data_IF_071780135059
#
_entry.id   IF_071780135059
#
_cell.length_a   1.000
_cell.length_b   1.000
_cell.length_c   1.000
_cell.angle_alpha   90.00
_cell.angle_beta   90.00
_cell.angle_gamma   90.00
#
_symmetry.space_group_name_H-M   'P 1'
#
loop_
_entity.id
_entity.type
_entity.pdbx_description
1 polymer ?
#
# COMPACT_ATOMS: atom_id res chain seq x y z
N UNK A 1 -13.89 -2.58 -34.16
CA UNK A 1 -12.92 -2.92 -32.82
C UNK A 1 -12.56 -4.14 -32.61
N UNK A 2 -11.60 -5.16 -33.05
CA UNK A 2 -11.78 -6.37 -32.58
C UNK A 2 -11.41 -6.80 -31.23
N UNK A 3 -12.20 -7.43 -30.67
CA UNK A 3 -12.27 -7.80 -29.00
C UNK A 3 -10.85 -8.38 -28.88
N UNK A 4 -9.46 -7.80 -28.90
CA UNK A 4 -8.36 -8.07 -28.28
C UNK A 4 -8.67 -8.40 -26.95
N UNK A 5 -8.35 -9.51 -26.79
CA UNK A 5 -8.61 -10.68 -25.80
C UNK A 5 -7.25 -10.70 -25.10
N UNK A 6 -7.19 -10.86 -23.70
CA UNK A 6 -5.98 -11.46 -23.48
C UNK A 6 -5.56 -12.96 -23.49
N UNK A 7 -4.77 -13.32 -24.03
CA UNK A 7 -4.15 -14.23 -24.66
C UNK A 7 -4.18 -15.71 -23.69
N UNK A 8 -4.82 -16.45 -23.83
CA UNK A 8 -5.00 -17.84 -23.00
C UNK A 8 -3.65 -17.93 -22.06
N UNK A 9 -2.24 -18.04 -23.03
CA UNK A 9 -1.45 -18.70 -22.06
C UNK A 9 -1.04 -17.57 -20.86
N UNK A 10 -1.08 -16.38 -21.68
CA UNK A 10 -0.75 -15.20 -20.35
C UNK A 10 -1.76 -15.73 -18.80
N UNK A 11 -2.74 -15.97 -19.18
CA UNK A 11 -3.52 -16.44 -18.14
C UNK A 11 -3.06 -17.77 -17.08
N UNK A 12 -2.78 -18.66 -18.28
CA UNK A 12 -2.09 -19.58 -18.15
C UNK A 12 -0.86 -19.61 -16.78
N UNK A 13 0.17 -18.34 -17.36
CA UNK A 13 1.70 -18.65 -16.33
C UNK A 13 1.09 -17.10 -15.19
N UNK A 14 0.35 -16.49 -15.39
CA UNK A 14 -0.50 -15.51 -14.23
C UNK A 14 -0.65 -16.38 -13.05
N UNK A 15 -2.12 -17.48 -13.37
CA UNK A 15 -2.27 -18.36 -12.58
C UNK A 15 -1.63 -19.64 -11.88
N UNK A 16 -1.12 -19.82 -12.71
CA UNK A 16 0.43 -20.54 -12.45
C UNK A 16 0.92 -20.12 -11.12
N UNK A 17 1.80 -19.03 -11.59
CA UNK A 17 2.33 -17.93 -10.45
C UNK A 17 1.56 -18.21 -9.51
N UNK A 18 0.48 -17.43 -9.38
CA UNK A 18 -0.29 -17.95 -8.16
C UNK A 18 -0.39 -18.70 -7.42
N UNK A 19 -0.65 -20.10 -8.14
CA UNK A 19 -0.72 -21.10 -7.60
C UNK A 19 0.59 -21.93 -6.98
N UNK A 20 1.31 -21.65 -7.74
CA UNK A 20 2.67 -22.34 -6.83
C UNK A 20 3.16 -21.24 -5.93
N UNK A 21 3.07 -20.28 -5.87
CA UNK A 21 3.39 -19.10 -5.28
C UNK A 21 2.49 -19.25 -3.57
N UNK A 22 1.13 -19.79 -3.76
CA UNK A 22 0.27 -20.22 -2.35
C UNK A 22 0.29 -21.24 -2.17
N UNK A 23 0.56 -22.68 -3.06
CA UNK A 23 0.78 -23.71 -2.72
C UNK A 23 2.74 -24.02 -1.52
N UNK A 24 3.53 -23.08 -2.29
CA UNK A 24 4.58 -23.06 -1.53
C UNK A 24 4.31 -22.31 -0.49
N UNK A 25 3.87 -21.53 -0.21
CA UNK A 25 3.28 -20.74 1.46
C UNK A 25 2.55 -21.87 2.55
N UNK A 26 1.33 -22.66 1.45
CA UNK A 26 0.57 -23.31 2.81
C UNK A 26 1.41 -24.14 2.98
N UNK A 27 2.15 -24.90 2.00
CA UNK A 27 3.16 -25.77 2.74
C UNK A 27 4.30 -25.81 3.42
N UNK A 28 4.77 -24.21 3.18
CA UNK A 28 5.72 -23.71 4.27
C UNK A 28 5.25 -23.26 5.33
N UNK A 29 4.16 -22.78 5.68
CA UNK A 29 3.52 -21.92 6.77
C UNK A 29 3.91 -20.29 6.69
N UNK A 30 4.64 -20.44 5.68
CA UNK A 30 5.37 -18.69 5.69
C UNK A 30 4.42 -17.76 5.43
N UNK A 31 2.70 -17.69 5.59
CA UNK A 31 2.14 -16.83 5.59
C UNK A 31 1.90 -15.70 6.56
N UNK A 32 2.84 -15.83 7.25
CA UNK A 32 2.90 -14.95 7.93
C UNK A 32 3.79 -13.39 8.13
N UNK A 33 3.33 -12.18 8.80
CA UNK A 33 4.20 -11.20 8.83
C UNK A 33 4.35 -10.46 10.03
N UNK A 34 5.49 -9.60 10.39
CA UNK A 34 4.91 -8.84 11.73
C UNK A 34 3.66 -8.37 11.96
N UNK A 35 2.91 -8.09 11.09
CA UNK A 35 1.41 -7.83 11.88
C UNK A 35 0.27 -8.61 11.51
N UNK A 36 0.84 -9.69 11.14
CA UNK A 36 -0.86 -10.74 10.98
C UNK A 36 -1.26 -11.21 12.40
N UNK A 37 0.31 -11.76 13.20
CA UNK A 37 -0.77 -11.69 14.93
C UNK A 37 -1.51 -10.98 15.41
N UNK A 38 -1.47 -9.77 15.15
CA UNK A 38 -2.03 -8.42 15.36
C UNK A 38 -3.95 -7.97 14.47
N UNK A 39 -3.37 -8.85 13.34
CA UNK A 39 -5.03 -8.78 12.48
C UNK A 39 -5.90 -10.21 13.15
N UNK A 40 -5.20 -10.95 13.18
CA UNK A 40 -5.84 -12.31 13.70
C UNK A 40 -6.28 -12.11 14.85
N UNK A 41 -5.87 -11.76 16.12
CA UNK A 41 -6.11 -11.64 17.55
C UNK A 41 -6.75 -10.62 17.28
N UNK A 42 -6.78 -9.54 16.34
CA UNK A 42 -8.31 -8.60 16.53
C UNK A 42 -9.25 -9.27 16.00
N UNK A 43 -9.52 -10.00 14.78
CA UNK A 43 -10.67 -10.48 14.91
C UNK A 43 -10.92 -11.78 15.54
N UNK A 44 -10.28 -12.49 16.64
CA UNK A 44 -11.14 -13.35 17.75
C UNK A 44 -11.59 -12.79 18.50
N UNK A 45 -10.61 -11.45 19.10
CA UNK A 45 -11.49 -10.76 20.41
C UNK A 45 -12.99 -10.14 19.70
N UNK A 46 -12.66 -9.56 18.50
CA UNK A 46 -14.02 -9.41 17.96
C UNK A 46 -14.78 -9.95 18.06
N UNK A 47 -14.87 -11.21 17.54
CA UNK A 47 -15.58 -12.40 17.74
C UNK A 47 -15.74 -12.87 19.06
N UNK A 48 -14.83 -13.20 19.66
CA UNK A 48 -15.41 -13.80 21.08
C UNK A 48 -15.95 -12.90 22.38
N UNK A 49 -15.64 -11.72 21.98
CA UNK A 49 -15.95 -10.65 23.29
C UNK A 49 -16.68 -9.23 22.58
N UNK A 50 -16.45 -9.26 21.15
CA UNK A 50 -17.04 -7.90 20.92
C UNK A 50 -15.97 -7.20 21.00
N UNK A 51 -14.63 -7.13 21.13
CA UNK A 51 -13.23 -6.38 21.20
C UNK A 51 -12.56 -6.17 20.39
N UNK A 52 -12.54 -5.24 19.84
CA UNK A 52 -11.57 -5.03 18.41
C UNK A 52 -10.29 -4.53 19.77
N UNK A 53 -9.58 -5.44 19.51
CA UNK A 53 -8.37 -5.15 20.84
C UNK A 53 -6.93 -6.45 19.73
N UNK A 54 -5.93 -5.96 19.62
CA UNK A 54 -4.96 -6.57 18.32
C UNK A 54 -3.99 -7.57 19.47
N UNK A 55 -4.24 -7.88 20.82
CA UNK A 55 -3.35 -8.95 21.29
C UNK A 55 -4.44 -9.67 22.19
N UNK A 56 -4.12 -10.91 22.77
CA UNK A 56 -4.60 -12.06 23.81
C UNK A 56 -5.41 -10.87 24.58
N UNK A 57 -6.73 -11.47 25.12
CA UNK A 57 -7.76 -10.78 25.78
C UNK A 57 -8.76 -12.00 27.02
N UNK A 58 -8.63 -11.15 28.19
CA UNK A 58 -8.58 -10.05 28.44
C UNK A 58 -7.44 -8.56 29.08
N UNK A 59 -6.84 -8.11 28.46
CA UNK A 59 -5.92 -7.47 29.20
C UNK A 59 -5.91 -7.18 30.40
N UNK A 60 -4.98 -7.52 30.75
CA UNK A 60 -5.11 -7.75 32.94
C UNK A 60 -4.90 -6.40 33.39
N UNK A 61 -4.34 -5.47 32.93
CA UNK A 61 -3.62 -4.05 32.88
C UNK A 61 -4.17 -2.99 32.18
N UNK A 62 -4.64 -1.49 31.42
CA UNK A 62 -4.38 -0.81 30.54
C UNK A 62 -3.07 -0.29 31.04
N UNK A 63 -2.04 -0.59 30.86
CA UNK A 63 -0.83 0.13 30.44
C UNK A 63 -1.46 1.23 29.29
N UNK A 64 -0.68 2.24 29.34
CA UNK A 64 -0.58 3.11 28.05
C UNK A 64 -0.14 2.44 27.07
N UNK A 65 0.39 1.34 27.08
CA UNK A 65 0.76 0.37 25.71
C UNK A 65 0.02 -0.81 25.70
N UNK A 66 -1.31 -1.37 26.63
CA UNK A 66 -2.29 -2.04 25.86
C UNK A 66 -3.48 -1.26 25.50
N UNK A 67 -3.75 -0.54 25.78
CA UNK A 67 -4.61 0.73 25.78
C UNK A 67 -4.55 0.98 24.11
N UNK A 68 -2.94 1.07 23.29
CA UNK A 68 -2.67 1.17 21.83
C UNK A 68 -3.13 0.12 21.07
N UNK A 69 -3.43 -1.02 21.36
CA UNK A 69 -4.03 -2.22 20.75
C UNK A 69 -5.39 -2.36 20.47
N UNK A 70 -6.05 -1.37 21.19
CA UNK A 70 -7.41 -1.12 20.84
C UNK A 70 -7.68 -0.26 19.32
N UNK A 71 -6.94 0.25 18.84
CA UNK A 71 -6.82 1.19 18.22
C UNK A 71 -5.27 1.16 16.95
N UNK A 72 -4.27 0.24 17.23
CA UNK A 72 -3.16 0.09 16.30
C UNK A 72 -3.76 -0.75 15.05
N UNK A 73 -4.51 -1.22 15.06
CA UNK A 73 -5.18 -1.73 13.28
C UNK A 73 -6.87 -1.46 13.39
N UNK A 74 -6.82 -0.65 12.07
CA UNK A 74 -8.58 -0.47 11.73
C UNK A 74 -9.69 -2.02 11.43
N UNK A 75 -10.61 -1.64 11.92
CA UNK A 75 -11.65 -2.93 12.09
C UNK A 75 -12.18 -3.73 9.99
N UNK A 76 -11.35 -3.00 9.15
CA UNK A 76 -11.94 -3.61 7.86
C UNK A 76 -11.22 -4.59 7.61
N UNK A 77 -9.99 -5.34 7.49
CA UNK A 77 -9.33 -6.18 7.53
C UNK A 77 -9.93 -7.36 8.15
N UNK A 78 -9.83 -7.15 9.99
CA UNK A 78 -10.07 -8.11 10.65
C UNK A 78 -11.34 -8.24 10.81
N UNK A 79 -12.45 -7.71 10.19
CA UNK A 79 -14.11 -8.40 9.70
C UNK A 79 -13.52 -9.16 8.42
N UNK A 80 -13.04 -9.26 7.63
CA UNK A 80 -12.63 -10.22 6.53
C UNK A 80 -12.56 -11.03 7.07
N UNK A 81 -11.28 -11.22 8.05
CA UNK A 81 -10.59 -12.50 8.58
C UNK A 81 -11.90 -13.19 8.90
N UNK A 82 -12.66 -12.13 9.69
CA UNK A 82 -13.84 -13.12 10.53
C UNK A 82 -14.78 -13.49 9.50
N UNK A 83 -14.89 -12.69 8.31
CA UNK A 83 -16.20 -13.05 7.68
C UNK A 83 -15.83 -14.54 6.28
N UNK A 84 -14.57 -14.91 6.55
CA UNK A 84 -13.44 -15.89 6.08
C UNK A 84 -14.01 -17.32 6.92
N UNK A 85 -14.07 -17.26 8.53
CA UNK A 85 -13.98 -18.00 9.48
C UNK A 85 -12.37 -18.23 10.02
N UNK A 86 -11.36 -17.45 9.47
CA UNK A 86 -10.13 -17.20 8.76
C UNK A 86 -9.22 -16.88 10.75
N UNK A 87 -10.27 -16.74 11.48
CA UNK A 87 -9.80 -15.55 12.91
C UNK A 87 -9.39 -17.38 14.04
N UNK A 88 -10.14 -18.18 13.46
CA UNK A 88 -10.02 -19.07 14.61
C UNK A 88 -9.56 -20.61 13.59
N UNK A 89 -9.22 -20.58 12.58
CA UNK A 89 -9.32 -21.87 12.03
C UNK A 89 -7.77 -21.40 10.75
N UNK A 90 -7.76 -22.34 9.22
CA UNK A 90 -6.15 -22.03 8.77
C UNK A 90 -6.96 -21.24 8.05
N UNK A 91 -6.03 -19.97 7.35
CA UNK A 91 -6.18 -18.63 6.34
C UNK A 91 -6.56 -19.30 5.20
N UNK A 92 -6.39 -20.05 4.71
CA UNK A 92 -6.64 -20.81 3.19
C UNK A 92 -7.85 -19.87 2.63
N UNK A 93 -8.70 -19.60 3.19
CA UNK A 93 -9.78 -19.16 2.19
C UNK A 93 -9.47 -17.66 2.23
N UNK A 94 -9.07 -17.01 3.03
CA UNK A 94 -8.40 -15.57 2.86
C UNK A 94 -7.60 -15.52 1.83
N UNK A 95 -6.44 -16.37 1.89
CA UNK A 95 -5.15 -16.51 0.76
C UNK A 95 -5.58 -16.97 -0.21
N UNK A 96 -6.88 -17.37 -0.71
CA UNK A 96 -7.63 -17.58 -2.27
C UNK A 96 -8.05 -16.72 -2.91
N UNK A 97 -8.98 -16.17 -1.43
CA UNK A 97 -10.00 -14.83 -1.63
C UNK A 97 -8.54 -13.31 -2.50
N UNK A 98 -7.36 -13.75 -1.37
CA UNK A 98 -6.51 -12.71 -1.83
C UNK A 98 -5.79 -13.05 -3.33
N UNK A 99 -5.65 -14.16 -3.77
CA UNK A 99 -4.78 -14.76 -5.20
C UNK A 99 -6.14 -14.33 -6.25
N UNK A 100 -7.44 -14.52 -5.97
CA UNK A 100 -8.38 -14.02 -7.05
C UNK A 100 -8.68 -12.65 -7.35
N UNK A 101 -8.16 -11.82 -5.80
CA UNK A 101 -8.12 -10.34 -6.08
C UNK A 101 -7.16 -9.50 -7.00
N UNK A 102 -6.28 -10.45 -6.42
CA UNK A 102 -4.82 -9.97 -7.38
C UNK A 102 -5.09 -10.25 -9.15
N UNK A 103 -5.33 -11.47 -9.17
CA UNK A 103 -5.55 -12.04 -10.51
C UNK A 103 -6.45 -10.75 -10.84
N UNK A 104 -7.70 -10.53 -10.68
CA UNK A 104 -8.99 -9.95 -10.81
C UNK A 104 -7.97 -8.21 -10.75
N UNK A 105 -7.14 -7.85 -10.58
CA UNK A 105 -6.78 -6.59 -10.61
C UNK A 105 -5.42 -6.61 -11.65
N UNK A 106 -4.60 -7.54 -11.74
CA UNK A 106 -3.84 -7.50 -12.91
C UNK A 106 -4.96 -7.92 -13.97
N UNK A 107 -6.26 -8.66 -14.09
CA UNK A 107 -6.90 -8.82 -15.06
C UNK A 107 -7.57 -7.60 -15.76
N UNK A 108 -7.80 -6.71 -14.77
CA UNK A 108 -8.77 -5.56 -15.17
C UNK A 108 -7.76 -4.36 -15.96
N UNK A 109 -6.33 -4.24 -15.82
CA UNK A 109 -5.36 -3.84 -16.14
C UNK A 109 -4.80 -4.45 -17.67
N UNK A 110 -4.42 -5.48 -17.31
CA UNK A 110 -3.81 -6.33 -18.64
C UNK A 110 -4.77 -6.24 -20.10
N UNK A 111 -6.70 -6.83 -19.53
CA UNK A 111 -8.07 -6.21 -20.55
C UNK A 111 -8.16 -5.05 -21.16
N UNK A 112 -8.17 -3.75 -19.92
CA UNK A 112 -8.05 -2.71 -20.82
C UNK A 112 -6.82 -2.18 -21.32
N UNK A 113 -5.87 -2.31 -21.35
CA UNK A 113 -4.86 -2.03 -21.99
C UNK A 113 -4.49 -2.96 -23.26
N UNK A 114 -4.76 -4.38 -23.15
CA UNK A 114 -5.18 -4.96 -24.59
C UNK A 114 -6.28 -4.61 -25.68
N UNK A 115 -7.37 -4.54 -24.60
CA UNK A 115 -8.53 -3.50 -25.76
C UNK A 115 -7.93 -1.76 -26.53
N UNK A 116 -7.07 -1.57 -25.62
CA UNK A 116 -6.18 -0.11 -26.12
C UNK A 116 -5.32 0.16 -27.01
N UNK A 117 -4.66 -0.92 -27.12
CA UNK A 117 -3.38 -0.87 -27.39
C UNK A 117 -2.62 -1.86 -28.51
N UNK A 118 -4.16 -2.94 -28.69
CA UNK A 118 -3.79 -3.90 -29.24
C UNK A 118 -2.31 -4.82 -29.87
N UNK A 119 -1.84 -4.86 -28.47
CA UNK A 119 -0.36 -5.45 -28.61
C UNK A 119 -0.52 -7.00 -28.73
N UNK A 120 1.26 -7.16 -29.57
CA UNK A 120 1.56 -8.28 -29.91
C UNK A 120 2.13 -9.58 -28.83
N UNK A 121 2.72 -10.33 -29.86
CA UNK A 121 2.92 -11.45 -28.95
C UNK A 121 4.09 -10.96 -27.83
N UNK A 122 5.34 -10.24 -28.35
CA UNK A 122 6.19 -9.66 -27.55
C UNK A 122 5.44 -8.74 -26.21
N UNK A 123 4.68 -7.78 -26.79
CA UNK A 123 4.52 -6.67 -26.08
C UNK A 123 3.90 -7.79 -24.56
N UNK A 124 2.87 -8.42 -24.95
CA UNK A 124 2.14 -9.76 -23.75
C UNK A 124 3.52 -10.15 -23.03
N UNK A 125 4.24 -10.70 -24.23
CA UNK A 125 5.57 -11.33 -22.89
C UNK A 125 6.08 -10.69 -22.20
N UNK A 126 6.55 -8.89 -22.28
CA UNK A 126 7.05 -7.95 -21.61
C UNK A 126 6.15 -7.73 -20.61
N UNK A 127 4.34 -7.59 -20.50
CA UNK A 127 3.58 -7.48 -20.01
C UNK A 127 3.80 -8.20 -18.48
N UNK A 128 3.49 -9.84 -18.94
CA UNK A 128 4.17 -10.81 -18.25
C UNK A 128 5.07 -10.37 -17.05
N UNK A 129 6.29 -10.54 -17.85
CA UNK A 129 7.61 -10.22 -17.38
C UNK A 129 7.39 -9.17 -16.30
N UNK A 130 7.15 -7.92 -16.73
CA UNK A 130 6.57 -7.12 -15.76
C UNK A 130 5.96 -7.49 -14.54
N UNK A 131 5.16 -8.50 -14.57
CA UNK A 131 3.73 -8.69 -13.46
C UNK A 131 4.93 -9.51 -12.48
N UNK A 132 5.97 -10.62 -12.94
CA UNK A 132 6.81 -11.76 -12.54
C UNK A 132 7.89 -10.95 -12.15
N UNK A 133 8.14 -9.72 -12.60
CA UNK A 133 9.49 -9.46 -11.43
C UNK A 133 8.75 -8.61 -10.60
N UNK A 134 7.83 -8.13 -10.15
CA UNK A 134 7.56 -7.68 -9.25
C UNK A 134 6.73 -8.79 -8.01
N UNK A 135 7.67 -9.31 -7.46
CA UNK A 135 7.20 -10.79 -6.76
C UNK A 135 6.42 -9.71 -5.46
N UNK A 136 6.66 -8.91 -4.84
CA UNK A 136 5.89 -8.12 -3.74
C UNK A 136 3.76 -8.74 -4.44
N UNK A 137 3.54 -8.64 -5.02
CA UNK A 137 2.10 -8.66 -5.71
C UNK A 137 1.95 -10.49 -5.22
N UNK A 138 2.74 -11.52 -5.54
CA UNK A 138 2.43 -13.13 -5.33
C UNK A 138 2.41 -13.36 -3.83
N UNK A 139 3.57 -12.10 -3.27
CA UNK A 139 3.65 -13.05 -2.11
C UNK A 139 2.73 -12.19 -1.39
N UNK A 140 2.13 -11.08 -0.96
CA UNK A 140 1.27 -10.30 -0.46
C UNK A 140 0.17 -10.90 -0.76
N UNK A 141 -0.15 -11.44 -2.05
CA UNK A 141 -1.12 -12.18 -2.37
C UNK A 141 -1.71 -13.33 -1.43
N UNK A 142 -0.72 -14.09 -1.30
CA UNK A 142 -0.15 -14.87 -0.29
C UNK A 142 -0.04 -14.82 1.33
N UNK A 143 -0.44 -14.28 1.51
CA UNK A 143 0.33 -13.82 3.30
C UNK A 143 -0.91 -13.28 3.82
N UNK A 144 -1.26 -13.24 4.93
CA UNK A 144 -2.41 -12.66 5.45
C UNK A 144 -2.00 -11.29 6.29
N UNK A 145 -2.34 -10.45 4.98
CA UNK A 145 -2.20 -8.89 5.02
C UNK A 145 -3.58 -8.02 4.06
N UNK A 146 -3.52 -7.14 4.29
CA UNK A 146 -4.59 -6.07 4.41
C UNK A 146 -4.17 -5.56 2.85
N UNK A 147 -3.10 -5.47 2.32
CA UNK A 147 -2.99 -5.05 0.94
C UNK A 147 -3.58 -5.41 -0.23
N UNK A 148 -3.67 -6.70 -0.09
CA UNK A 148 -4.73 -7.02 -1.40
C UNK A 148 -5.92 -6.49 -1.34
N UNK A 149 -7.07 -6.45 -0.59
CA UNK A 149 -7.69 -6.04 -0.01
C UNK A 149 -7.85 -4.34 -0.53
N UNK A 150 -6.69 -3.65 0.04
CA UNK A 150 -6.27 -2.07 -0.42
C UNK A 150 -6.03 -1.80 -1.78
N UNK A 151 -5.22 -2.74 -2.56
CA UNK A 151 -5.29 -2.63 -3.89
C UNK A 151 -6.31 -2.60 -4.78
N UNK A 152 -7.57 -3.60 -4.20
CA UNK A 152 -8.45 -3.50 -5.04
C UNK A 152 -9.49 -2.60 -4.50
N UNK A 153 -9.98 -1.74 -3.40
CA UNK A 153 -9.79 -0.48 -2.93
C UNK A 153 -9.16 0.49 -4.05
N UNK A 154 -7.96 0.92 -3.45
CA UNK A 154 -7.42 1.71 -4.82
C UNK A 154 -7.26 1.64 -6.38
N UNK A 155 -8.18 0.43 -6.98
CA UNK A 155 -8.04 0.03 -8.29
C UNK A 155 -9.70 0.43 -8.44
N UNK A 156 -10.65 0.24 -7.63
CA UNK A 156 -12.25 0.74 -7.72
C UNK A 156 -12.23 2.26 -7.29
N UNK A 157 -11.11 3.32 -6.90
CA UNK A 157 -10.95 4.55 -6.49
C UNK A 157 -10.72 5.26 -7.84
N UNK A 158 -9.30 4.29 -8.53
CA UNK A 158 -8.84 4.74 -9.78
C UNK A 158 -10.17 4.43 -11.10
N UNK A 159 -10.53 3.28 -11.31
CA UNK A 159 -11.57 3.29 -12.26
C UNK A 159 -13.40 3.91 -11.89
N UNK A 160 -13.34 4.60 -10.78
CA UNK A 160 -14.81 4.96 -10.08
C UNK A 160 -14.35 6.72 -10.84
N UNK A 161 -13.25 7.13 -10.28
CA UNK A 161 -12.84 8.18 -10.87
C UNK A 161 -12.71 8.24 -12.77
N UNK A 162 -12.23 7.83 -13.10
CA UNK A 162 -12.25 7.49 -14.70
C UNK A 162 -13.41 7.25 -15.18
N UNK A 163 -14.22 6.15 -14.35
CA UNK A 163 -15.81 6.53 -15.03
C UNK A 163 -16.78 7.59 -14.77
N UNK A 164 -16.47 8.36 -13.76
CA UNK A 164 -17.54 10.09 -13.64
C UNK A 164 -16.92 10.85 -14.65
N UNK A 165 -15.48 10.77 -14.31
CA UNK A 165 -15.29 12.38 -15.56
C UNK A 165 -15.71 11.36 -17.05
N UNK A 166 -15.79 10.17 -17.55
CA UNK A 166 -16.22 10.16 -18.60
C UNK A 166 -17.96 10.21 -18.77
N UNK A 167 -18.60 9.74 -17.87
CA UNK A 167 -20.27 9.93 -17.83
C UNK A 167 -20.40 10.62 -16.97
N UNK A 168 -20.03 11.36 -16.17
CA UNK A 168 -20.62 12.28 -14.92
C UNK A 168 -21.75 12.00 -14.29
N UNK A 169 -22.21 10.38 -13.97
CA UNK A 169 -23.24 9.26 -13.06
C UNK A 169 -22.75 9.28 -12.10
N UNK A 170 -24.06 9.95 -10.83
CA UNK A 170 -23.29 9.76 -9.60
C UNK A 170 -22.83 8.68 -9.11
N UNK A 171 -23.33 7.68 -9.39
CA UNK A 171 -22.85 6.42 -9.46
C UNK A 171 -21.94 5.90 -9.08
N UNK A 172 -21.06 6.09 -9.71
CA UNK A 172 -19.87 5.96 -10.02
C UNK A 172 -18.82 7.02 -8.94
N UNK A 173 -19.34 8.21 -8.73
CA UNK A 173 -18.42 9.13 -8.10
C UNK A 173 -18.79 8.57 -6.39
N UNK A 174 -20.10 7.71 -5.97
CA UNK A 174 -20.70 7.06 -5.25
C UNK A 174 -19.88 6.09 -4.79
N UNK A 175 -19.60 4.85 -5.68
CA UNK A 175 -18.60 3.82 -5.70
C UNK A 175 -17.46 4.21 -5.34
N UNK A 176 -16.45 5.18 -6.04
CA UNK A 176 -15.47 5.98 -5.90
C UNK A 176 -14.92 6.09 -3.98
N UNK A 177 -16.35 6.75 -3.94
CA UNK A 177 -16.28 7.40 -2.21
C UNK A 177 -16.71 5.60 -0.99
N UNK A 178 -17.36 4.65 -1.45
CA UNK A 178 -17.44 3.92 -0.56
C UNK A 178 -16.03 3.09 -1.06
N UNK A 179 -15.04 2.45 -2.01
CA UNK A 179 -13.86 2.50 -2.43
C UNK A 179 -12.89 3.32 -1.27
N UNK A 180 -13.23 4.85 -1.38
CA UNK A 180 -12.14 5.33 -0.54
C UNK A 180 -12.63 4.94 1.47
N UNK A 181 -13.42 4.66 1.49
CA UNK A 181 -14.22 4.25 2.77
C UNK A 181 -13.82 3.07 3.08
N UNK A 182 -13.67 2.04 2.15
CA UNK A 182 -13.35 0.53 2.40
C UNK A 182 -11.79 0.40 2.29
N UNK A 183 -10.76 1.80 1.88
CA UNK A 183 -9.54 2.12 1.97
C UNK A 183 -8.79 2.40 3.24
N UNK A 184 -9.49 3.56 3.66
CA UNK A 184 -9.27 4.06 5.10
C UNK A 184 -9.43 2.87 6.29
N UNK A 185 -10.49 2.35 6.38
CA UNK A 185 -10.88 1.23 7.20
C UNK A 185 -10.22 0.16 7.24
N UNK A 186 -9.08 -0.45 5.80
CA UNK A 186 -8.24 -0.83 5.68
C UNK A 186 -6.81 -0.98 6.49
N UNK A 187 -6.60 0.51 6.03
CA UNK A 187 -5.71 0.93 6.51
C UNK A 187 -5.59 2.21 6.86
N UNK A 188 -4.77 2.65 8.27
CA UNK A 188 -5.45 4.35 8.26
C UNK A 188 -4.07 5.40 7.47
N UNK A 189 -2.80 4.86 6.42
CA UNK A 189 -2.54 5.64 5.67
C UNK A 189 -3.25 6.38 4.58
N UNK A 190 -4.59 5.93 4.68
CA UNK A 190 -5.78 6.13 3.37
C UNK A 190 -6.56 7.27 4.44
N UNK A 191 -6.67 7.23 5.83
CA UNK A 191 -7.78 8.49 6.43
C UNK A 191 -7.42 9.77 5.39
N UNK A 192 -6.32 10.58 5.81
CA UNK A 192 -5.89 11.97 4.84
C UNK A 192 -6.53 12.17 3.15
N UNK A 193 -6.95 10.76 2.79
CA UNK A 193 -7.45 10.85 1.61
C UNK A 193 -8.74 11.43 1.58
N UNK A 194 -9.75 10.95 2.60
CA UNK A 194 -11.10 11.30 3.02
C UNK A 194 -11.09 12.84 2.74
N UNK A 195 -9.90 13.34 3.36
CA UNK A 195 -10.64 15.03 3.42
C UNK A 195 -9.95 15.76 1.84
N UNK A 196 -9.29 15.15 1.05
CA UNK A 196 -9.11 15.20 -0.22
C UNK A 196 -9.55 15.23 -0.87
N UNK A 197 -10.88 13.65 -1.08
CA UNK A 197 -11.80 13.69 -1.31
C UNK A 197 -12.63 14.97 -1.50
N UNK A 198 -12.77 14.90 0.01
CA UNK A 198 -14.51 16.03 0.56
C UNK A 198 -13.93 17.33 -0.11
N UNK A 199 -12.79 17.90 -0.01
CA UNK A 199 -12.62 19.04 -0.70
C UNK A 199 -12.99 19.19 -2.13
N UNK A 200 -12.36 18.11 -2.94
CA UNK A 200 -12.60 17.63 -4.05
C UNK A 200 -13.74 17.86 -4.92
N UNK A 201 -14.61 17.43 -4.20
CA UNK A 201 -16.00 17.02 -4.11
C UNK A 201 -16.93 18.00 -3.63
N UNK A 202 -16.44 19.13 -2.50
CA UNK A 202 -16.67 20.61 -2.76
C UNK A 202 -16.59 21.13 -4.03
N UNK A 203 -14.89 21.68 -4.50
CA UNK A 203 -15.20 21.94 -5.57
C UNK A 203 -16.26 21.59 -6.45
N UNK A 204 -16.05 20.38 -7.11
CA UNK A 204 -16.99 19.81 -8.45
C UNK A 204 -18.21 19.87 -8.73
N UNK A 205 -19.18 19.90 -7.27
CA UNK A 205 -19.77 20.42 -6.61
C UNK A 205 -20.47 21.26 -6.85
N UNK A 206 -19.80 22.39 -6.24
CA UNK A 206 -20.43 24.02 -6.21
C UNK A 206 -20.05 24.34 -8.03
N UNK A 207 -18.86 24.15 -8.63
CA UNK A 207 -18.46 24.31 -10.11
C UNK A 207 -19.81 24.20 -11.19
N UNK A 208 -20.04 22.41 -10.43
CA UNK A 208 -21.45 22.20 -11.39
C UNK A 208 -22.68 22.56 -11.02
N UNK A 209 -22.77 23.24 -9.96
CA UNK A 209 -24.35 22.97 -9.16
C UNK A 209 -24.94 21.72 -8.70
N UNK A 210 -23.89 20.79 -8.04
CA UNK A 210 -24.81 19.03 -7.64
C UNK A 210 -24.23 18.66 -6.45
N UNK A 211 -25.71 19.30 -5.81
CA UNK A 211 -25.39 19.13 -4.30
C UNK A 211 -25.28 17.54 -4.15
N UNK A 212 -25.80 16.83 -4.70
CA UNK A 212 -25.50 15.55 -4.43
C UNK A 212 -23.94 15.17 -4.29
N UNK A 213 -23.13 15.63 -5.34
CA UNK A 213 -21.83 15.28 -4.90
C UNK A 213 -21.01 15.67 -4.04
N UNK A 214 -21.23 16.83 -3.55
CA UNK A 214 -21.42 17.64 -1.64
C UNK A 214 -21.23 16.86 -0.72
N UNK A 215 -22.41 16.21 -0.70
CA UNK A 215 -23.15 15.10 0.16
C UNK A 215 -22.63 14.14 0.07
N UNK A 216 -22.27 12.96 -0.86
CA UNK A 216 -21.79 11.94 -0.84
C UNK A 216 -20.56 12.11 -0.57
N UNK A 217 -19.50 13.10 -1.40
CA UNK A 217 -18.49 13.67 -0.65
C UNK A 217 -17.68 13.99 0.70
N UNK A 218 -18.79 14.10 1.46
CA UNK A 218 -18.70 14.45 3.03
C UNK A 218 -18.24 13.09 3.97
N UNK A 219 -19.07 12.03 2.97
CA UNK A 219 -19.29 10.62 3.58
C UNK A 219 -18.28 10.18 4.48
N UNK A 220 -16.64 10.70 3.39
CA UNK A 220 -15.39 9.34 4.18
C UNK A 220 -14.86 10.63 5.31
N UNK A 221 -15.28 11.78 5.27
CA UNK A 221 -14.84 12.81 6.47
C UNK A 221 -15.68 12.27 7.97
N UNK A 222 -17.31 12.30 7.59
CA UNK A 222 -18.13 11.62 8.64
C UNK A 222 -17.76 10.31 8.90
N UNK A 223 -17.16 9.69 8.27
CA UNK A 223 -16.87 8.16 8.53
C UNK A 223 -15.61 8.12 9.65
N UNK A 224 -14.65 9.00 9.09
CA UNK A 224 -13.06 9.22 9.55
C UNK A 224 -13.88 9.91 10.90
N UNK A 225 -14.22 11.01 11.37
CA UNK A 225 -15.00 11.61 12.81
C UNK A 225 -15.35 10.77 13.90
N UNK A 226 -16.49 9.90 12.63
CA UNK A 226 -17.35 8.67 13.78
C UNK A 226 -16.49 7.69 14.33
N UNK A 227 -15.12 7.41 13.61
CA UNK A 227 -14.38 6.40 13.82
C UNK A 227 -13.53 7.02 14.92
N UNK A 228 -12.95 7.73 14.75
CA UNK A 228 -12.21 8.86 16.17
C UNK A 228 -13.12 9.21 17.42
N UNK A 229 -14.05 8.90 17.32
CA UNK A 229 -15.26 9.66 18.27
C UNK A 229 -15.20 8.02 19.07
N UNK A 230 -15.78 6.72 18.04
CA UNK A 230 -15.50 5.47 18.43
C UNK A 230 -14.30 5.40 19.16
N UNK A 231 -13.03 5.30 19.10
CA UNK A 231 -11.71 5.64 19.40
C UNK A 231 -11.17 6.05 20.68
N UNK A 232 -12.21 7.70 20.70
CA UNK A 232 -12.23 8.47 22.26
C UNK A 232 -12.92 7.82 23.11
N UNK A 233 -14.05 6.89 22.66
CA UNK A 233 -14.65 6.39 23.90
C UNK A 233 -13.96 5.37 24.65
N UNK A 234 -12.91 4.57 23.84
CA UNK A 234 -12.40 3.39 24.27
C UNK A 234 -10.89 3.65 24.82
N UNK A 235 -10.19 4.91 24.47
CA UNK A 235 -8.60 5.28 24.64
C UNK A 235 -8.74 6.40 25.73
N UNK A 236 -9.84 7.07 25.44
CA UNK A 236 -9.57 8.24 26.47
C UNK A 236 -9.13 9.51 25.37
N UNK A 237 -8.94 9.07 24.35
CA UNK A 237 -7.93 9.74 23.03
C UNK A 237 -8.30 9.99 21.42
N UNK A 238 -8.79 11.14 20.90
CA UNK A 238 -9.46 11.60 19.51
C UNK A 238 -8.50 11.36 18.15
N UNK A 239 -8.59 10.12 17.92
CA UNK A 239 -7.62 9.78 17.09
C UNK A 239 -8.08 8.55 16.17
N UNK A 240 -7.40 8.38 15.08
CA UNK A 240 -7.70 7.72 13.87
C UNK A 240 -7.26 6.42 14.07
N UNK A 241 -5.91 5.88 14.48
CA UNK A 241 -5.00 5.19 14.97
C UNK A 241 -4.02 5.20 15.55
N UNK A 242 -3.57 4.60 16.68
CA UNK A 242 -2.23 4.90 17.17
C UNK A 242 -0.90 4.21 16.72
N UNK A 243 -1.52 3.81 15.54
CA UNK A 243 -0.05 3.29 14.61
C UNK A 243 0.63 4.11 13.87
N UNK A 244 -0.12 5.97 13.80
CA UNK A 244 0.52 7.01 13.62
C UNK A 244 1.75 7.55 14.55
N UNK A 245 1.85 7.61 15.85
CA UNK A 245 2.57 8.14 17.03
C UNK A 245 4.10 7.05 16.61
N UNK A 246 3.57 5.94 16.50
CA UNK A 246 4.68 4.89 16.42
C UNK A 246 5.43 4.47 15.16
N UNK A 247 4.60 5.36 14.38
CA UNK A 247 5.55 5.78 13.07
C UNK A 247 6.24 6.87 13.22
N UNK A 248 5.28 7.68 13.44
CA UNK A 248 6.45 9.23 13.95
C UNK A 248 7.67 8.69 14.39
N UNK A 249 7.26 8.30 15.26
CA UNK A 249 8.73 7.96 16.53
C UNK A 249 9.60 6.90 15.64
N UNK A 250 9.38 5.80 15.47
CA UNK A 250 9.84 4.78 15.15
C UNK A 250 11.09 4.58 13.65
N UNK A 251 10.06 5.49 13.07
CA UNK A 251 10.93 5.27 11.24
C UNK A 251 10.66 7.06 11.23
N UNK A 252 10.13 8.00 11.54
CA UNK A 252 10.72 9.13 11.16
C UNK A 252 11.53 9.86 12.17
N UNK A 253 11.30 9.70 13.37
CA UNK A 253 12.19 10.99 14.54
C UNK A 253 13.78 10.03 14.45
N UNK A 254 13.21 8.76 14.94
CA UNK A 254 14.80 7.66 15.09
C UNK A 254 15.31 6.98 14.04
N UNK A 255 14.83 7.68 12.28
CA UNK A 255 15.90 7.57 11.11
C UNK A 255 16.62 9.02 11.55
N UNK A 256 16.19 10.39 12.14
CA UNK A 256 17.12 11.22 11.58
C UNK A 256 18.09 10.79 13.09
N UNK A 257 17.58 10.79 14.22
CA UNK A 257 18.77 10.13 15.39
C UNK A 257 19.91 9.91 14.88
N UNK A 258 19.22 8.14 14.09
CA UNK A 258 20.30 7.30 13.19
C UNK A 258 21.47 7.83 12.55
N UNK A 259 21.02 9.18 11.93
CA UNK A 259 22.08 9.91 10.16
C UNK A 259 22.75 10.98 11.54
N UNK A 260 22.42 11.28 12.74
CA UNK A 260 22.77 11.93 13.55
C UNK A 260 24.02 11.66 14.06
N UNK A 261 23.77 10.32 14.94
CA UNK A 261 24.18 9.60 16.03
C UNK A 261 25.10 8.10 15.79
N UNK A 262 24.35 7.22 14.88
CA UNK A 262 24.60 5.93 14.79
C UNK A 262 23.36 5.42 15.23
N UNK A 263 23.06 3.79 14.98
CA UNK A 263 22.42 2.63 14.73
C UNK A 263 21.94 2.87 16.59
N UNK A 264 23.05 2.51 17.49
CA UNK A 264 23.05 2.76 19.33
C UNK A 264 22.34 3.83 19.57
N UNK A 265 23.01 5.04 19.53
CA UNK A 265 22.27 5.98 20.57
C UNK A 265 20.80 6.31 20.00
N UNK A 266 20.22 6.00 18.73
CA UNK A 266 18.57 5.49 17.64
C UNK A 266 18.11 4.87 19.19
N UNK A 267 18.58 3.52 19.52
CA UNK A 267 17.46 2.43 19.83
C UNK A 267 17.74 2.67 21.21
N UNK A 268 18.85 3.55 21.83
CA UNK A 268 18.40 4.39 23.29
C UNK A 268 17.71 5.15 23.21
N UNK A 269 17.60 6.18 22.36
CA UNK A 269 16.60 7.64 22.41
C UNK A 269 15.33 6.54 22.50
N UNK A 270 14.97 6.16 21.05
CA UNK A 270 13.89 5.67 21.13
C UNK A 270 13.54 4.06 22.22
N UNK A 271 13.99 3.94 22.95
CA UNK A 271 13.64 2.93 24.25
C UNK A 271 13.33 4.07 25.41
N UNK A 272 14.52 5.40 25.54
CA UNK A 272 13.80 5.98 26.57
C UNK A 272 12.62 6.91 26.48
N UNK A 273 12.01 7.22 25.27
CA UNK A 273 11.08 7.99 24.68
C UNK A 273 10.09 7.01 25.14
N UNK A 274 10.04 5.85 25.00
CA UNK A 274 8.67 4.40 24.96
C UNK A 274 8.66 4.72 26.45
N UNK A 275 9.87 4.40 27.13
CA UNK A 275 9.94 4.32 28.91
C UNK A 275 9.11 5.22 29.23
N UNK A 276 9.82 6.70 29.09
CA UNK A 276 9.08 7.99 29.44
C UNK A 276 7.62 8.13 29.10
N UNK A 277 6.90 7.80 27.46
CA UNK A 277 5.87 7.63 27.72
C UNK A 277 5.10 6.31 28.55
N UNK A 278 5.58 5.66 29.03
CA UNK A 278 4.73 4.18 29.17
C UNK A 278 4.59 4.59 30.76
N UNK A 279 5.28 5.85 31.60
CA UNK A 279 5.40 6.20 32.76
C UNK A 279 4.06 7.07 32.86
N UNK A 280 3.11 7.80 31.70
CA UNK A 280 2.42 8.47 31.58
C UNK A 280 0.85 7.60 32.49
N UNK A 281 0.13 8.66 32.94
CA UNK A 281 -0.81 8.59 33.97
C UNK A 281 -1.89 8.08 33.16
N UNK A 282 -2.28 8.29 31.65
CA UNK A 282 -3.34 8.12 31.10
C UNK A 282 -2.79 8.17 29.25
N UNK A 283 -3.47 7.29 28.24
CA UNK A 283 -3.14 6.95 27.07
C UNK A 283 -3.29 8.46 26.23
N UNK A 284 -3.60 9.45 26.70
CA UNK A 284 -3.75 10.44 25.65
C UNK A 284 -2.52 11.53 26.12
N UNK A 285 -1.98 11.76 27.48
CA UNK A 285 -0.44 12.20 27.70
C UNK A 285 0.56 11.42 27.52
N UNK A 286 0.30 9.93 27.03
CA UNK A 286 0.75 8.98 26.63
C UNK A 286 1.74 9.69 24.86
N UNK A 287 0.62 9.71 23.85
CA UNK A 287 0.02 10.25 22.76
C UNK A 287 1.23 11.28 22.45
N UNK A 288 0.69 12.69 23.33
CA UNK A 288 1.36 13.67 23.48
C UNK A 288 2.47 13.55 23.49
N UNK A 289 2.90 13.23 24.83
CA UNK A 289 4.68 12.95 24.83
C UNK A 289 5.51 12.48 23.62
N UNK A 290 4.78 11.15 23.08
CA UNK A 290 5.66 10.48 22.01
C UNK A 290 5.59 11.51 20.96
N UNK A 291 4.58 11.80 20.29
CA UNK A 291 4.36 13.32 19.46
C UNK A 291 5.07 14.57 19.88
N UNK A 292 5.63 15.08 21.21
CA UNK A 292 6.37 16.30 21.30
C UNK A 292 7.84 15.33 21.29
N UNK A 293 8.23 14.81 21.72
CA UNK A 293 9.74 14.22 21.34
C UNK A 293 9.84 14.05 19.91
N UNK A 294 9.23 13.32 19.32
CA UNK A 294 9.58 13.22 17.92
C UNK A 294 9.41 14.66 16.94
N UNK A 295 8.43 14.74 16.90
CA UNK A 295 8.34 16.29 16.53
C UNK A 295 9.17 17.70 16.54
N UNK A 296 10.27 17.80 18.03
CA UNK A 296 11.00 18.48 18.19
C UNK A 296 12.43 17.66 17.51
N UNK A 297 12.30 16.55 17.65
CA UNK A 297 13.62 15.67 16.90
C UNK A 297 13.64 16.52 15.49
N UNK A 298 11.91 15.75 14.49
CA UNK A 298 12.06 16.50 13.44
C UNK A 298 12.39 18.09 12.68
N UNK A 299 11.57 18.58 13.80
CA UNK A 299 11.73 20.33 13.44
C UNK A 299 13.04 20.68 13.41
N UNK A 300 14.02 20.23 15.07
CA UNK A 300 15.43 20.85 14.40
C UNK A 300 16.07 19.65 13.29
N UNK A 301 15.88 19.43 12.88
CA UNK A 301 16.41 18.57 11.51
C UNK A 301 15.32 18.53 10.35
N UNK A 302 15.18 19.74 9.64
CA UNK A 302 14.32 19.33 8.52
C UNK A 302 14.93 18.72 7.79
N UNK A 303 16.15 19.46 7.26
CA UNK A 303 17.12 18.80 6.20
C UNK A 303 17.25 17.63 6.03
N UNK A 304 17.35 17.04 7.34
CA UNK A 304 18.08 15.52 7.27
C UNK A 304 16.54 14.60 7.34
N UNK A 305 15.38 15.55 7.65
CA UNK A 305 14.12 14.48 7.57
C UNK A 305 13.70 14.59 6.09
N UNK A 306 13.53 15.81 5.53
CA UNK A 306 13.32 16.07 4.03
C UNK A 306 13.87 14.89 3.33
N UNK A 307 15.06 15.10 3.27
CA UNK A 307 16.36 14.24 2.68
C UNK A 307 15.76 12.42 2.95
N UNK A 308 15.67 11.93 4.10
CA UNK A 308 15.55 10.71 4.63
C UNK A 308 14.08 10.81 3.55
N UNK A 309 13.03 11.33 3.94
CA UNK A 309 11.61 11.18 3.39
C UNK A 309 12.21 11.18 1.61
N UNK A 310 12.38 12.11 0.77
CA UNK A 310 12.34 11.65 -0.32
C UNK A 310 13.12 10.61 -0.83
N UNK A 311 14.35 9.85 0.17
CA UNK A 311 15.05 9.14 -0.19
C UNK A 311 14.18 7.70 0.07
N UNK A 312 13.27 7.94 0.96
CA UNK A 312 12.06 6.56 1.07
C UNK A 312 11.27 6.64 -0.21
N UNK A 313 10.31 7.41 -0.69
CA UNK A 313 9.88 7.81 -1.63
C UNK A 313 10.33 7.13 -2.64
N UNK A 314 11.16 7.50 -3.01
CA UNK A 314 12.68 6.74 -4.44
C UNK A 314 13.13 4.90 -4.45
N UNK A 315 12.73 4.41 -3.02
CA UNK A 315 13.22 3.28 -2.78
C UNK A 315 11.65 2.20 -2.57
N UNK A 316 10.89 3.17 -2.18
CA UNK A 316 9.11 2.63 -2.89
C UNK A 316 9.36 1.89 -3.88
N UNK A 317 9.66 2.74 -4.89
CA UNK A 317 9.89 2.50 -6.61
C UNK A 317 11.01 1.65 -6.96
N UNK A 318 12.09 1.52 -6.15
CA UNK A 318 13.24 1.38 -6.70
C UNK A 318 13.29 -0.65 -5.91
N UNK A 319 13.21 -0.70 -4.38
CA UNK A 319 12.94 -1.69 -3.62
C UNK A 319 12.70 -2.98 -4.60
N UNK A 320 14.00 -3.86 -4.17
CA UNK A 320 13.91 -5.04 -4.79
C UNK A 320 12.64 -6.33 -4.01
N UNK A 321 12.23 -5.73 -2.92
CA UNK A 321 11.68 -6.58 -2.06
C UNK A 321 12.45 -7.65 -1.35
N UNK A 322 13.88 -7.47 -1.13
CA UNK A 322 14.64 -8.09 -0.43
C UNK A 322 14.04 -8.74 0.59
N UNK A 323 13.34 -8.43 2.11
CA UNK A 323 12.71 -8.67 3.21
C UNK A 323 11.93 -9.30 2.73
N UNK A 324 10.76 -8.99 1.71
CA UNK A 324 9.74 -10.17 1.11
C UNK A 324 10.52 -11.60 0.78
N UNK A 325 10.90 -11.57 -0.02
CA UNK A 325 11.55 -12.41 -0.36
C UNK A 325 12.03 -13.42 0.05
N UNK A 326 12.90 -12.84 1.36
CA UNK A 326 13.71 -13.43 2.58
C UNK A 326 12.71 -14.36 3.16
N UNK A 327 10.92 -13.61 3.35
CA UNK A 327 9.86 -14.29 4.26
C UNK A 327 9.47 -15.61 3.20
N UNK A 328 9.49 -15.14 1.94
CA UNK A 328 9.27 -16.56 0.88
C UNK A 328 9.94 -17.00 0.90
N UNK A 329 10.98 -17.11 0.56
CA UNK A 329 11.86 -18.37 0.36
C UNK A 329 13.15 -18.64 2.00
N UNK A 330 12.79 -17.95 3.30
CA UNK A 330 13.22 -18.46 4.08
C UNK A 330 14.95 -18.77 4.13
N UNK A 331 14.79 -17.27 3.58
CA UNK A 331 16.60 -16.47 3.15
C UNK A 331 16.96 -15.81 4.71
N UNK A 332 17.71 -16.04 5.60
CA UNK A 332 18.45 -15.42 6.27
C UNK A 332 18.12 -13.89 6.29
N UNK A 333 17.33 -13.02 7.57
CA UNK A 333 17.23 -11.44 7.40
C UNK A 333 18.47 -11.14 7.25
N UNK A 334 18.12 -9.58 6.37
CA UNK A 334 19.30 -8.79 6.10
C UNK A 334 19.82 -8.42 6.95
N UNK A 335 20.98 -8.51 7.95
CA UNK A 335 21.89 -7.90 8.82
C UNK A 335 21.94 -6.92 8.10
N UNK A 336 22.17 -5.36 9.20
CA UNK A 336 22.14 -4.42 9.15
C UNK A 336 21.79 -3.18 7.84
N UNK A 337 19.96 -4.08 7.99
CA UNK A 337 18.95 -2.98 7.15
C UNK A 337 19.05 -3.48 5.65
N UNK A 338 18.01 -3.05 4.71
CA UNK A 338 18.52 -3.17 3.64
C UNK A 338 19.84 -2.61 2.43
N UNK A 339 19.38 -2.67 1.53
CA UNK A 339 20.33 -2.72 0.46
C UNK A 339 20.79 -1.36 0.52
N UNK A 340 19.79 -0.56 0.07
CA UNK A 340 20.02 0.91 0.74
C UNK A 340 20.26 1.39 1.83
N UNK A 341 19.96 1.07 2.50
CA UNK A 341 20.57 1.46 4.52
C UNK A 341 22.04 1.29 4.02
N UNK A 342 22.78 0.10 3.40
CA UNK A 342 23.99 -0.05 3.27
C UNK A 342 24.56 0.81 2.39
N UNK A 343 24.19 1.24 1.41
CA UNK A 343 24.85 2.05 0.49
C UNK A 343 24.88 3.29 1.23
N UNK A 344 24.09 3.81 1.91
CA UNK A 344 23.80 4.88 2.17
C UNK A 344 25.45 5.02 3.83
N UNK A 345 25.71 3.61 3.80
CA UNK A 345 26.89 3.93 4.32
C UNK A 345 27.97 3.28 4.17
N UNK A 346 28.00 3.38 2.70
CA UNK A 346 29.23 3.22 1.80
C UNK A 346 29.35 1.82 2.04
N UNK A 347 28.64 0.75 2.54
CA UNK A 347 28.85 -0.36 2.58
C UNK A 347 27.94 -1.53 1.77
N UNK A 348 27.83 -0.78 0.21
CA UNK A 348 27.04 -1.52 -0.50
C UNK A 348 27.91 -2.52 -1.52
N UNK A 349 29.23 -2.12 -1.63
CA UNK A 349 29.96 -3.63 -1.85
C UNK A 349 30.28 -4.98 -0.97
N UNK A 350 30.18 -4.79 0.57
CA UNK A 350 30.55 -5.45 1.23
C UNK A 350 29.06 -6.26 1.60
N UNK A 351 28.10 -5.43 1.42
CA UNK A 351 26.55 -5.92 1.33
C UNK A 351 26.51 -6.93 -0.14
N UNK A 352 26.82 -6.55 -0.83
CA UNK A 352 26.37 -7.63 -2.24
C UNK A 352 27.33 -9.01 -1.89
N UNK A 353 28.86 -8.69 -1.61
CA UNK A 353 29.54 -9.58 -1.49
C UNK A 353 28.77 -10.62 -0.33
N UNK A 354 27.99 -10.15 0.50
CA UNK A 354 27.77 -11.01 1.47
C UNK A 354 26.92 -12.48 1.45
N UNK A 355 26.19 -11.81 -0.03
CA UNK A 355 25.17 -12.36 -1.17
C UNK A 355 25.41 -13.76 -1.91
N UNK A 356 24.93 -14.74 -1.96
CA UNK A 356 24.74 -15.64 -2.18
C UNK A 356 24.52 -15.22 -3.88
N UNK A 357 25.39 -15.54 -5.02
CA UNK A 357 25.48 -14.85 -6.41
C UNK A 357 23.82 -15.51 -6.66
N UNK A 358 23.01 -16.53 -7.05
CA UNK A 358 21.80 -15.85 -7.41
C UNK A 358 20.88 -15.48 -6.58
N UNK A 359 21.08 -14.96 -5.27
CA UNK A 359 20.08 -13.85 -4.66
C UNK A 359 20.73 -12.07 -4.96
N UNK A 360 21.63 -12.30 -5.35
CA UNK A 360 22.54 -10.86 -5.96
C UNK A 360 22.09 -11.05 -7.46
N UNK A 361 21.74 -11.65 -8.13
CA UNK A 361 21.16 -11.59 -9.47
C UNK A 361 19.68 -11.38 -9.61
N UNK A 362 19.17 -12.21 -8.59
CA UNK A 362 17.63 -11.94 -8.35
C UNK A 362 17.14 -10.83 -8.25
N UNK A 363 17.98 -10.07 -7.37
CA UNK A 363 17.75 -8.59 -6.79
C UNK A 363 18.01 -7.34 -7.67
N UNK A 364 19.11 -7.58 -8.15
CA UNK A 364 19.48 -6.95 -9.44
C UNK A 364 18.86 -7.04 -10.57
N UNK A 365 18.02 -8.37 -11.26
CA UNK A 365 17.33 -8.48 -12.24
C UNK A 365 15.83 -7.53 -12.42
N UNK A 366 15.12 -7.82 -10.97
CA UNK A 366 14.11 -7.32 -10.28
C UNK A 366 14.51 -5.55 -9.68
N UNK A 367 15.37 -5.31 -9.17
CA UNK A 367 16.32 -3.66 -9.45
C UNK A 367 16.00 -3.26 -10.91
N UNK A 368 16.76 -3.82 -12.31
CA UNK A 368 16.30 -3.43 -13.19
C UNK A 368 14.97 -3.41 -13.83
N UNK A 369 14.43 -4.17 -13.29
CA UNK A 369 12.92 -4.07 -14.19
C UNK A 369 12.22 -3.13 -13.41
N UNK A 370 12.59 -2.62 -12.15
CA UNK A 370 11.75 -1.34 -11.40
C UNK A 370 12.41 -0.47 -12.39
N UNK A 371 13.40 -0.37 -12.42
CA UNK A 371 13.97 1.05 -13.47
C UNK A 371 13.47 1.28 -14.32
N UNK A 372 13.14 0.22 -15.43
CA UNK A 372 12.55 -0.43 -16.26
C UNK A 372 11.27 0.23 -16.61
N UNK A 373 10.39 -0.10 -15.69
CA UNK A 373 8.45 -0.14 -15.59
C UNK A 373 8.83 1.79 -14.98
N UNK A 374 9.38 1.91 -14.17
CA UNK A 374 9.56 3.46 -14.46
C UNK A 374 9.66 4.13 -15.46
N UNK A 375 10.60 4.26 -16.15
CA UNK A 375 10.50 4.67 -17.56
C UNK A 375 9.82 4.60 -18.60
N UNK A 376 8.75 3.40 -18.77
CA UNK A 376 7.91 3.22 -19.19
C UNK A 376 6.72 3.72 -18.49
N UNK A 377 6.33 3.51 -17.67
CA UNK A 377 5.14 4.32 -16.78
C UNK A 377 5.36 6.29 -16.75
N UNK A 378 6.57 6.48 -16.90
CA UNK A 378 7.16 8.53 -17.22
C UNK A 378 6.77 7.98 -18.87
N UNK A 379 6.96 7.51 -19.70
CA UNK A 379 6.53 7.73 -20.98
C UNK A 379 4.94 7.30 -21.33
N UNK A 380 4.58 6.65 -20.67
CA UNK A 380 3.02 6.33 -20.58
C UNK A 380 2.31 7.27 -20.48
N UNK A 381 2.49 8.39 -19.06
CA UNK A 381 1.53 9.39 -18.61
C UNK A 381 2.10 10.45 -19.35
N UNK A 382 2.84 10.61 -19.94
CA UNK A 382 3.23 11.74 -21.32
C UNK A 382 1.95 10.96 -22.82
N UNK A 383 2.49 10.34 -23.24
CA UNK A 383 1.56 9.09 -24.22
C UNK A 383 -0.27 9.68 -23.88
N UNK A 384 -0.54 9.24 -22.60
CA UNK A 384 -2.02 9.50 -21.97
C UNK A 384 -2.48 11.28 -22.34
N UNK A 385 -1.92 12.33 -22.57
CA UNK A 385 -1.75 13.44 -22.68
C UNK A 385 -2.50 14.26 -23.77
N UNK A 386 -2.52 12.55 -24.79
CA UNK A 386 -3.14 13.01 -26.66
C UNK A 386 -4.10 12.20 -26.23
N UNK A 387 -4.64 11.03 -25.91
CA UNK A 387 -5.71 10.58 -25.08
C UNK A 387 -7.12 11.20 -25.22
N UNK A 388 -8.12 10.59 -24.86
CA UNK A 388 -9.69 11.50 -24.57
C UNK A 388 -9.46 12.17 -23.38
N UNK A 389 -10.36 13.04 -22.68
CA UNK A 389 -10.41 13.76 -21.70
C UNK A 389 -10.30 12.75 -20.30
N UNK A 390 -11.28 12.44 -20.44
CA UNK A 390 -11.29 10.93 -19.41
C UNK A 390 -9.74 10.17 -18.90
N UNK A 391 -9.18 9.87 -20.22
CA UNK A 391 -7.29 9.59 -20.34
C UNK A 391 -6.78 10.49 -19.68
N UNK A 392 -6.71 11.73 -19.98
CA UNK A 392 -5.48 12.62 -19.49
C UNK A 392 -6.01 13.32 -18.06
N UNK A 393 -7.35 12.96 -17.27
CA UNK A 393 -7.73 13.20 -16.37
C UNK A 393 -7.30 12.25 -15.63
N UNK A 394 -7.07 10.70 -15.87
CA UNK A 394 -7.33 9.31 -15.48
C UNK A 394 -6.07 9.17 -15.21
N UNK A 395 -4.80 9.68 -15.90
CA UNK A 395 -3.31 10.05 -15.38
C UNK A 395 -2.82 10.30 -14.34
N UNK A 396 -3.61 11.63 -14.22
CA UNK A 396 -3.11 12.30 -12.88
C UNK A 396 -3.67 11.40 -11.72
N UNK A 397 -5.15 11.14 -11.79
CA UNK A 397 -5.81 9.99 -10.77
C UNK A 397 -4.54 9.49 -10.29
N UNK A 398 -4.18 8.36 -11.56
CA UNK A 398 -3.39 7.42 -11.33
C UNK A 398 -1.82 7.68 -10.44
N UNK A 399 -1.10 9.04 -11.20
CA UNK A 399 -0.10 9.52 -10.53
C UNK A 399 -0.38 10.20 -9.04
N UNK A 400 -1.09 11.22 -8.72
CA UNK A 400 -1.63 11.66 -7.76
C UNK A 400 -1.99 10.56 -6.70
N UNK A 401 -2.41 8.72 -6.89
CA UNK A 401 -2.24 7.91 -6.05
C UNK A 401 -0.92 7.43 -5.81
N UNK A 402 -0.45 7.39 -6.58
CA UNK A 402 1.31 7.03 -6.60
C UNK A 402 2.05 7.68 -5.91
N UNK A 403 1.87 9.48 -5.88
CA UNK A 403 2.79 9.95 -5.19
C UNK A 403 2.02 10.39 -3.80
N UNK A 404 0.73 9.85 -3.39
CA UNK A 404 -0.04 10.05 -2.34
C UNK A 404 0.56 8.90 -1.41
N UNK A 405 0.63 7.58 -1.89
CA UNK A 405 1.41 6.87 -1.30
C UNK A 405 2.46 6.92 -0.58
N UNK A 406 3.18 6.96 -1.59
CA UNK A 406 5.26 7.85 -1.51
C UNK A 406 5.20 8.72 -0.40
N UNK A 407 4.21 9.78 -0.50
CA UNK A 407 4.50 10.80 0.31
C UNK A 407 4.18 10.13 1.89
N UNK A 408 2.94 9.46 2.10
CA UNK A 408 2.53 9.14 3.24
C UNK A 408 3.54 7.62 3.79
N UNK A 409 4.20 7.43 3.26
CA UNK A 409 5.04 6.30 3.41
C UNK A 409 6.38 6.41 3.60
N UNK A 410 6.75 7.61 3.16
CA UNK A 410 8.12 8.34 3.70
C UNK A 410 8.80 7.17 3.83
N UNK A 411 9.92 7.70 4.85
CA UNK A 411 10.89 6.83 5.03
C UNK A 411 10.93 5.30 4.96
N UNK A 412 9.68 4.68 4.80
CA UNK A 412 9.18 3.26 5.21
C UNK A 412 9.63 2.53 3.72
N UNK A 413 9.92 3.36 2.71
CA UNK A 413 9.93 3.21 1.48
C UNK A 413 10.40 1.53 1.02
N UNK A 414 9.24 0.87 1.20
CA UNK A 414 9.61 -0.81 0.79
C UNK A 414 8.54 -1.20 -0.59
N UNK A 415 9.37 -2.34 -0.88
CA UNK A 415 8.30 -2.75 -2.39
C UNK A 415 6.44 -3.44 -1.59
N UNK A 416 6.54 -3.98 -0.78
CA UNK A 416 5.30 -3.88 0.23
C UNK A 416 3.89 -3.03 0.16
N UNK A 417 4.50 -1.44 0.57
CA UNK A 417 4.04 -0.40 0.07
C UNK A 417 3.38 0.34 -1.18
N UNK A 418 4.07 -0.45 -2.15
CA UNK A 418 3.69 0.06 -3.39
C UNK A 418 2.86 -0.60 -4.37
N UNK A 419 2.49 -2.38 -3.44
CA UNK A 419 1.27 -3.35 -3.75
C UNK A 419 0.13 -2.76 -3.90
N UNK A 420 -0.83 -2.05 -3.16
CA UNK A 420 -1.69 -1.19 -3.02
C UNK A 420 -2.28 -0.34 -4.37
N UNK A 421 -0.83 0.76 -4.53
CA UNK A 421 -1.12 1.58 -6.25
C UNK A 421 -0.26 0.26 -7.34
N UNK A 422 0.02 -0.57 -7.25
CA UNK A 422 0.74 -1.57 -8.04
C UNK A 422 -0.03 -1.18 -9.59
N UNK A 423 -1.28 -1.77 -9.78
CA UNK A 423 -2.11 -2.10 -11.03
C UNK A 423 -1.88 -0.93 -11.60
N UNK A 424 -1.80 0.32 -10.75
CA UNK A 424 -1.88 1.75 -11.79
C UNK A 424 -0.50 2.22 -12.13
N UNK A 425 0.72 1.66 -11.41
CA UNK A 425 1.90 1.78 -12.22
C UNK A 425 2.15 0.70 -13.15
N UNK A 426 1.36 -0.28 -13.28
CA UNK A 426 1.86 -0.85 -14.28
C UNK A 426 1.03 -0.50 -15.61
N UNK A 427 -0.53 -0.29 -15.55
CA UNK A 427 -1.38 0.70 -16.31
C UNK A 427 -0.31 1.34 -17.15
N UNK A 428 0.10 2.26 -16.22
CA UNK A 428 1.23 3.43 -16.91
C UNK A 428 2.25 3.22 -17.77
N UNK A 429 2.97 1.78 -17.20
CA UNK A 429 4.39 1.15 -17.62
C UNK A 429 3.92 0.77 -19.28
N UNK A 430 2.70 -0.20 -18.81
CA UNK A 430 2.15 -0.71 -20.33
C UNK A 430 2.17 -0.23 -21.45
N UNK A 431 1.07 0.97 -21.00
CA UNK A 431 0.94 2.64 -22.09
C UNK A 431 2.06 2.97 -22.50
N UNK A 432 3.08 2.98 -21.64
CA UNK A 432 4.50 3.96 -21.78
C UNK A 432 5.10 2.50 -23.02
N UNK A 433 5.26 1.09 -23.01
CA UNK A 433 5.00 -0.04 -23.83
C UNK A 433 4.82 0.16 -24.56
N UNK A 434 3.15 0.00 -24.91
CA UNK A 434 2.87 0.31 -26.19
C UNK A 434 1.92 1.19 -26.29
N UNK A 435 1.44 2.43 -26.74
CA UNK A 435 0.59 3.56 -26.91
C UNK A 435 -0.75 2.69 -28.17
N UNK A 436 -1.60 3.28 -28.30
CA UNK A 436 -2.75 3.32 -28.70
C UNK A 436 -2.34 3.63 -30.26
N UNK A 437 -2.66 2.61 -31.41
CA UNK A 437 -2.60 2.65 -32.60
C UNK A 437 -3.54 3.55 -33.15
N UNK A 438 -2.72 4.70 -33.99
CA UNK A 438 -3.33 5.88 -34.54
C UNK A 438 -4.22 4.96 -35.18
N UNK A 439 -5.61 5.98 -34.84
CA UNK A 439 -7.02 5.60 -35.70
C UNK A 439 -6.23 5.51 -37.29
N UNK A 440 -6.31 4.71 -37.89
CA UNK A 440 -6.23 4.82 -39.55
C UNK A 440 -7.33 5.66 -40.03
N UNK A 441 -7.09 7.08 -40.12
CA UNK A 441 -7.60 7.86 -40.94
C UNK A 441 -8.68 7.36 -41.98
N UNK A 442 -9.63 6.80 -41.70
CA UNK A 442 -10.64 6.42 -42.92
C UNK A 442 -10.20 7.54 -43.94
N UNK A 443 -9.13 6.92 -45.02
CA UNK A 443 -9.87 7.88 -46.30
C UNK A 443 -10.88 7.66 -46.71
N UNK A 444 -11.83 9.04 -46.49
CA UNK A 444 -13.06 8.95 -47.32
C UNK A 444 -12.35 9.10 -48.75
N UNK A 445 -12.59 8.20 -49.57
CA UNK A 445 -12.46 8.37 -50.63
C UNK A 445 -13.83 8.05 -51.99
#
# INVERSE_FOLDING_TARGET
>A
MGKAQVPGWVWAVLVGAHVLTLGWVLRQGNWSFADTGRYIQAAENLWRYGELYARPWPAIVPSGQAVQEFTIRPVGYPLVILGLGSATGHPAMLLVLQNMLSLLSLGVVLRWWGRWANPGSLDWALAVGAVLTFPAQLIYASSVMSEMLLQTAVLGIAISAFAFTRSCRLRYFAAGVVAVVAALLLKPVFYPLAFVVTVLAVGVGWRYRRLAVVVIGLVPVLVVGLYMQWNQQRTGYFHFSSIAEINLLQYNAAGVVRQIAGPEVEEKWVTQVIERANAASDFATRQHFIQAQAGAMLTAHLDLYARQHVQGMVALFLDPGRFDLSQLLGWPPPAGGGLLNQARQGRLWQAATSLPWGQLALLGIILLANVARLGFAVRGFHRLQHGSDAMRYGRWVAVGLLLYVAALTGPLGAARFLVPVWPLLLALALVGLRGPQPLMQKKEG
#
